data_IF_380303915157
#
_entry.id   IF_380303915157
#
_cell.length_a   1.000
_cell.length_b   1.000
_cell.length_c   1.000
_cell.angle_alpha   90.00
_cell.angle_beta   90.00
_cell.angle_gamma   90.00
#
_symmetry.space_group_name_H-M   'P 1'
#
loop_
_entity.id
_entity.type
_entity.pdbx_description
1 polymer ?
#
# COMPACT_ATOMS: atom_id res chain seq x y z
N UNK A 1 5.56 13.17 10.68
CA UNK A 1 5.87 12.10 9.49
C UNK A 1 4.99 11.12 8.73
N UNK A 2 4.64 11.16 7.70
CA UNK A 2 3.19 10.11 7.79
C UNK A 2 3.89 8.53 6.89
N UNK A 3 3.65 7.59 7.81
CA UNK A 3 3.43 6.32 7.57
C UNK A 3 2.59 6.11 6.82
N UNK A 4 3.11 5.94 5.79
CA UNK A 4 2.33 5.47 4.71
C UNK A 4 1.61 3.31 5.40
N UNK A 5 0.69 3.57 4.96
CA UNK A 5 -0.04 1.90 4.95
C UNK A 5 0.74 1.42 4.21
N UNK A 6 -0.28 1.39 2.79
CA UNK A 6 0.39 0.97 1.82
C UNK A 6 1.97 0.95 1.13
N UNK A 7 2.89 1.47 2.18
CA UNK A 7 3.81 1.40 1.28
C UNK A 7 5.04 1.31 2.88
N UNK A 8 5.35 1.72 3.49
CA UNK A 8 6.34 1.70 4.70
C UNK A 8 5.95 0.86 6.01
N UNK A 9 4.40 0.72 6.54
CA UNK A 9 4.38 -0.25 7.08
C UNK A 9 4.21 -1.69 6.68
N UNK A 10 3.73 -2.04 5.37
CA UNK A 10 3.68 -3.13 5.06
C UNK A 10 5.00 -3.85 4.40
N UNK A 11 6.44 -2.56 3.99
CA UNK A 11 7.14 -3.19 3.77
C UNK A 11 8.39 -3.66 5.13
N UNK A 12 7.98 -2.82 6.25
CA UNK A 12 8.25 -2.84 7.51
C UNK A 12 7.96 -4.40 8.13
N UNK A 13 6.68 -4.34 7.96
CA UNK A 13 6.54 -6.15 8.16
C UNK A 13 7.02 -7.07 7.17
N UNK A 14 7.38 -6.88 6.07
CA UNK A 14 8.21 -7.81 5.54
C UNK A 14 9.33 -7.63 5.73
N UNK A 15 10.25 -6.92 5.87
CA UNK A 15 11.38 -6.66 6.51
C UNK A 15 11.82 -7.62 7.72
N UNK A 16 10.66 -7.29 8.68
CA UNK A 16 10.50 -8.06 9.33
C UNK A 16 10.28 -9.75 10.32
N UNK A 17 9.22 -10.01 9.51
CA UNK A 17 9.04 -11.48 8.71
C UNK A 17 10.06 -11.80 8.35
N UNK A 18 11.25 -11.54 7.49
CA UNK A 18 12.59 -11.98 7.18
C UNK A 18 13.65 -11.98 8.02
N UNK A 19 13.35 -11.81 9.37
CA UNK A 19 14.51 -11.64 10.15
C UNK A 19 15.02 -10.43 10.58
N UNK A 20 14.85 -9.20 9.53
CA UNK A 20 15.36 -7.71 9.20
C UNK A 20 15.37 -7.07 10.75
N UNK A 21 15.96 -6.38 10.82
CA UNK A 21 15.43 -5.16 11.68
C UNK A 21 15.48 -4.26 11.33
N UNK A 22 14.11 -3.23 11.43
CA UNK A 22 14.42 -2.04 10.00
C UNK A 22 14.98 -1.15 10.53
N UNK A 23 14.52 -0.68 11.58
CA UNK A 23 15.31 0.62 12.75
C UNK A 23 16.44 0.68 13.18
N UNK A 24 17.26 -0.84 12.64
CA UNK A 24 18.51 -0.93 13.11
C UNK A 24 19.52 -0.96 11.60
N UNK A 25 18.92 -1.86 10.76
CA UNK A 25 20.00 -2.52 9.82
C UNK A 25 19.30 -1.54 8.57
N UNK A 26 18.68 -0.44 8.23
CA UNK A 26 18.31 0.39 7.44
C UNK A 26 18.17 1.85 7.76
N UNK A 27 18.89 2.69 6.76
CA UNK A 27 18.41 4.06 7.11
C UNK A 27 16.78 4.56 6.23
N UNK A 28 15.73 4.92 6.99
CA UNK A 28 14.93 5.17 6.05
C UNK A 28 14.75 6.86 5.56
N UNK A 29 14.98 7.13 3.99
CA UNK A 29 14.56 8.54 3.78
C UNK A 29 12.67 8.42 2.96
N UNK A 30 11.61 9.27 3.90
CA UNK A 30 10.10 8.99 3.14
C UNK A 30 10.41 10.31 2.40
N UNK A 31 9.70 10.11 1.62
CA UNK A 31 9.48 11.09 0.24
C UNK A 31 8.09 11.76 -0.04
N UNK A 32 7.01 11.00 0.59
CA UNK A 32 5.85 11.23 0.14
C UNK A 32 5.26 10.71 -1.10
N UNK A 33 4.38 10.91 -1.43
CA UNK A 33 3.74 10.93 -3.35
C UNK A 33 4.34 12.06 -4.11
N UNK A 34 4.53 11.68 -5.40
CA UNK A 34 4.10 10.18 -5.66
C UNK A 34 5.55 9.35 -5.52
N UNK A 35 4.47 7.46 -6.15
CA UNK A 35 5.32 6.54 -5.46
C UNK A 35 6.21 5.90 -6.88
N UNK A 36 5.87 6.49 -7.81
CA UNK A 36 6.62 6.22 -8.97
C UNK A 36 8.27 7.30 -8.95
N UNK A 37 8.40 8.39 -8.19
CA UNK A 37 9.61 9.39 -7.70
C UNK A 37 10.70 7.77 -7.32
N UNK A 38 10.18 7.60 -6.71
CA UNK A 38 10.67 6.10 -5.65
C UNK A 38 11.45 5.64 -6.90
N UNK A 39 11.03 4.76 -8.22
CA UNK A 39 11.60 4.19 -9.09
C UNK A 39 12.88 5.01 -9.46
N UNK A 40 12.49 6.59 -9.88
CA UNK A 40 12.95 7.02 -10.73
C UNK A 40 14.52 7.72 -9.20
N UNK A 41 14.30 7.55 -7.84
CA UNK A 41 15.25 7.98 -7.06
C UNK A 41 16.34 6.58 -7.18
N UNK A 42 15.47 5.29 -7.82
CA UNK A 42 16.54 4.11 -7.06
C UNK A 42 17.31 3.85 -8.59
N UNK A 43 16.24 4.23 -9.56
CA UNK A 43 17.37 4.10 -11.20
C UNK A 43 18.28 5.03 -10.89
N UNK A 44 18.83 6.44 -10.40
CA UNK A 44 19.55 7.49 -10.82
C UNK A 44 20.80 7.16 -9.49
N UNK A 45 20.21 5.77 -8.58
CA UNK A 45 21.18 5.69 -7.87
C UNK A 45 21.24 6.66 -6.09
N UNK A 46 20.11 7.42 -6.39
CA UNK A 46 19.70 8.51 -5.01
C UNK A 46 19.55 7.62 -3.83
N UNK A 47 19.09 6.18 -4.24
CA UNK A 47 18.86 5.24 -2.99
C UNK A 47 19.48 4.07 -3.51
N UNK A 48 19.36 2.89 -2.47
CA UNK A 48 19.83 1.97 -2.81
C UNK A 48 18.60 0.63 -2.78
N UNK A 49 17.69 0.60 -2.16
CA UNK A 49 16.49 0.08 -2.46
C UNK A 49 14.64 0.68 -2.29
N UNK A 50 14.19 0.85 -2.64
CA UNK A 50 12.80 1.65 -2.36
C UNK A 50 11.84 0.66 -2.54
N UNK A 51 10.51 1.04 -1.55
CA UNK A 51 9.73 -0.01 -1.04
C UNK A 51 8.16 1.01 -2.15
N UNK A 52 8.00 0.00 -2.97
CA UNK A 52 7.14 0.85 -3.80
C UNK A 52 5.34 0.10 -3.82
N UNK A 53 4.40 0.49 -4.77
CA UNK A 53 2.99 -0.19 -4.41
C UNK A 53 3.24 -1.67 -5.14
N UNK A 54 2.60 -2.52 -5.10
CA UNK A 54 2.51 -3.60 -6.13
C UNK A 54 1.94 -3.44 -7.56
N UNK A 55 2.40 -3.87 -9.01
CA UNK A 55 2.02 -3.45 -10.18
C UNK A 55 3.04 -1.82 -10.39
N UNK A 56 3.55 -1.07 -9.59
CA UNK A 56 3.99 -0.07 -10.12
C UNK A 56 4.87 -0.15 -10.86
N UNK A 57 5.94 -0.81 -10.56
CA UNK A 57 7.19 -1.20 -11.45
C UNK A 57 6.56 -1.92 -12.84
N UNK A 58 5.63 -2.43 -12.49
CA UNK A 58 5.06 -2.83 -14.01
C UNK A 58 4.31 -2.25 -14.82
N UNK A 59 3.43 -1.38 -14.43
CA UNK A 59 2.81 -0.51 -15.02
C UNK A 59 3.78 0.56 -15.71
N UNK A 60 4.86 1.11 -14.64
CA UNK A 60 5.95 1.85 -15.27
C UNK A 60 6.64 1.64 -16.46
N UNK A 61 6.94 0.17 -16.80
CA UNK A 61 7.12 -0.45 -17.68
C UNK A 61 6.24 -0.42 -19.14
N UNK A 62 5.39 -1.12 -18.80
CA UNK A 62 4.11 -0.57 -19.90
C UNK A 62 3.93 0.72 -20.54
N UNK A 63 3.99 1.66 -19.34
CA UNK A 63 4.00 3.11 -20.16
C UNK A 63 5.52 3.64 -20.71
N UNK A 64 6.50 3.18 -20.52
CA UNK A 64 7.35 2.76 -21.52
C UNK A 64 8.76 3.73 -20.61
N UNK A 65 8.60 4.34 -18.84
CA UNK A 65 8.79 5.08 -18.30
C UNK A 65 10.26 4.61 -17.48
N UNK A 66 10.69 2.82 -17.33
CA UNK A 66 11.77 2.58 -17.30
C UNK A 66 11.85 1.10 -17.92
N UNK A 67 12.84 0.30 -17.67
CA UNK A 67 12.73 -0.90 -18.10
C UNK A 67 12.87 -2.01 -16.83
N UNK A 68 11.56 -2.75 -16.51
CA UNK A 68 11.54 -3.28 -15.24
C UNK A 68 12.82 -4.09 -15.22
N UNK A 69 13.68 -4.81 -16.17
CA UNK A 69 14.65 -5.74 -15.91
C UNK A 69 15.99 -4.80 -15.48
N UNK A 70 15.85 -3.86 -15.15
CA UNK A 70 17.20 -3.10 -14.37
C UNK A 70 16.68 -3.37 -12.94
N UNK A 71 15.69 -3.48 -12.52
CA UNK A 71 15.38 -3.61 -10.88
C UNK A 71 14.86 -5.33 -10.56
N UNK A 72 15.13 -5.24 -9.49
CA UNK A 72 15.16 -6.63 -8.76
C UNK A 72 14.20 -6.22 -7.52
N UNK A 73 13.44 -7.60 -7.38
CA UNK A 73 12.52 -7.50 -6.11
C UNK A 73 13.56 -7.83 -4.92
N UNK A 74 14.14 -7.81 -4.15
CA UNK A 74 14.54 -8.28 -2.63
C UNK A 74 13.97 -9.19 -1.85
N UNK A 75 12.37 -8.99 -1.84
CA UNK A 75 11.74 -10.32 -1.10
C UNK A 75 10.60 -10.25 -1.95
N UNK A 76 10.75 -11.60 -2.27
CA UNK A 76 9.19 -12.07 -3.20
C UNK A 76 8.19 -12.93 -2.21
N UNK A 77 6.89 -13.15 -2.93
CA UNK A 77 5.86 -13.99 -2.49
C UNK A 77 4.93 -14.09 -3.84
N UNK A 78 4.66 -15.72 -3.71
CA UNK A 78 3.69 -16.17 -4.78
C UNK A 78 2.35 -14.83 -4.39
N UNK A 79 1.49 -14.66 -5.42
CA UNK A 79 0.34 -14.40 -5.84
C UNK A 79 0.02 -14.44 -6.88
N UNK A 80 -1.63 -14.86 -7.16
CA UNK A 80 -2.16 -14.79 -8.63
C UNK A 80 -2.15 -13.12 -9.63
N UNK A 81 -1.83 -12.15 -9.07
CA UNK A 81 -1.17 -11.19 -9.66
C UNK A 81 -0.07 -11.31 -10.55
N UNK A 82 -0.39 -10.52 -12.21
CA UNK A 82 0.49 -10.55 -12.71
C UNK A 82 1.66 -9.72 -12.41
N UNK A 83 2.06 -9.59 -11.03
CA UNK A 83 2.97 -8.31 -10.62
C UNK A 83 3.41 -8.91 -9.57
N UNK A 84 4.99 -8.22 -9.34
CA UNK A 84 6.15 -8.68 -8.08
C UNK A 84 5.35 -8.29 -7.18
N UNK A 85 5.14 -9.04 -5.99
CA UNK A 85 4.71 -8.91 -4.38
C UNK A 85 5.82 -9.53 -3.74
N UNK A 86 5.64 -8.71 -2.53
CA UNK A 86 6.44 -8.77 -1.32
C UNK A 86 5.78 -9.37 -0.47
N UNK A 87 4.69 -8.87 0.12
CA UNK A 87 3.58 -8.51 1.17
C UNK A 87 2.09 -9.32 0.81
N UNK A 88 1.78 -9.94 1.86
CA UNK A 88 0.27 -9.94 1.16
C UNK A 88 -0.56 -9.02 0.58
N UNK A 89 -1.34 -8.98 0.17
CA UNK A 89 -2.31 -8.27 -0.39
C UNK A 89 -3.88 -7.43 0.31
N UNK A 90 -3.75 -6.28 -0.02
CA UNK A 90 -4.68 -5.57 0.92
C UNK A 90 -5.80 -5.14 0.19
N UNK A 91 -6.85 -4.99 0.30
CA UNK A 91 -8.07 -4.35 -0.13
C UNK A 91 -7.47 -3.18 -0.49
N UNK A 92 -7.79 -2.12 -1.31
CA UNK A 92 -7.00 -1.15 -1.88
C UNK A 92 -7.91 0.14 -1.84
N UNK A 93 -8.32 0.85 -2.45
CA UNK A 93 -9.46 2.01 -1.74
C UNK A 93 -10.84 1.62 -1.43
N UNK A 94 -10.92 2.43 -0.26
CA UNK A 94 -12.27 2.13 0.44
C UNK A 94 -13.06 3.88 -0.02
N UNK A 95 -14.22 3.55 -0.20
CA UNK A 95 -15.07 4.59 -0.28
C UNK A 95 -16.11 4.62 1.20
N UNK A 96 -16.25 5.70 1.78
CA UNK A 96 -17.24 6.18 2.88
C UNK A 96 -18.11 7.55 2.65
N UNK A 97 -19.13 7.46 3.48
CA UNK A 97 -20.03 8.71 3.29
C UNK A 97 -19.79 9.15 4.61
N UNK A 98 -20.01 10.49 4.57
CA UNK A 98 -19.60 11.52 5.66
C UNK A 98 -20.95 11.51 6.73
N UNK A 99 -21.08 11.48 8.00
CA UNK A 99 -22.78 11.56 8.33
C UNK A 99 -23.52 12.66 8.36
N UNK A 100 -23.15 13.39 7.56
CA UNK A 100 -24.43 14.62 7.10
C UNK A 100 -24.63 14.25 5.54
N UNK A 101 -24.51 13.31 4.85
CA UNK A 101 -24.79 12.66 3.25
C UNK A 101 -25.90 11.64 3.79
N UNK A 102 -26.99 12.85 3.15
CA UNK A 102 -28.67 12.10 3.08
C UNK A 102 -28.07 9.96 2.60
N UNK A 103 -28.72 9.28 3.47
CA UNK A 103 -29.26 7.73 2.80
C UNK A 103 -29.25 8.04 1.28
N UNK A 104 -30.42 8.71 1.36
CA UNK A 104 -30.48 8.26 -0.30
C UNK A 104 -29.75 8.72 -1.52
N UNK A 105 -28.82 9.91 -1.11
CA UNK A 105 -27.31 10.44 -1.93
C UNK A 105 -26.04 9.25 -1.72
N UNK A 106 -26.04 8.61 -0.61
CA UNK A 106 -25.47 7.43 -0.31
C UNK A 106 -25.62 6.15 -0.88
N UNK A 107 -27.03 6.09 -1.04
CA UNK A 107 -27.63 4.52 -1.76
C UNK A 107 -26.99 4.50 -3.35
N UNK A 108 -27.50 6.18 -4.00
CA UNK A 108 -27.16 6.30 -5.40
C UNK A 108 -26.14 6.12 -6.12
N UNK A 109 -24.84 6.70 -5.19
CA UNK A 109 -23.53 6.61 -4.96
C UNK A 109 -22.87 5.08 -4.70
N UNK A 110 -23.48 4.58 -3.96
CA UNK A 110 -23.15 2.99 -3.74
C UNK A 110 -23.59 2.33 -5.23
N UNK A 111 -25.08 2.56 -5.51
CA UNK A 111 -25.32 1.61 -6.76
C UNK A 111 -24.65 2.13 -8.21
N UNK A 112 -24.03 3.16 -7.82
CA UNK A 112 -23.55 3.80 -9.16
C UNK A 112 -21.99 2.92 -9.47
N UNK A 113 -21.34 3.13 -7.86
CA UNK A 113 -19.66 2.28 -7.56
C UNK A 113 -20.02 1.15 -8.29
N UNK A 114 -20.90 -0.08 -7.89
CA UNK A 114 -21.12 -1.41 -8.19
C UNK A 114 -21.43 -1.39 -9.54
N UNK A 115 -21.97 -0.69 -10.08
CA UNK A 115 -22.83 -1.09 -11.57
C UNK A 115 -21.49 -0.02 -12.45
N UNK A 116 -20.45 -0.04 -11.95
CA UNK A 116 -19.17 0.23 -12.86
C UNK A 116 -19.17 -0.61 -14.06
N UNK A 117 -19.21 -0.47 -15.33
CA UNK A 117 -18.91 -1.33 -16.20
C UNK A 117 -17.53 -1.89 -16.15
N UNK A 118 -17.06 -3.01 -16.69
CA UNK A 118 -16.44 -3.79 -16.63
C UNK A 118 -15.02 -3.69 -17.03
N UNK A 119 -15.12 -2.53 -18.14
CA UNK A 119 -14.00 -1.62 -18.39
C UNK A 119 -13.27 -0.51 -17.81
N UNK A 120 -14.28 -0.21 -16.67
CA UNK A 120 -13.97 1.02 -16.19
C UNK A 120 -12.52 0.10 -14.93
N UNK A 121 -11.42 1.56 -14.80
CA UNK A 121 -10.09 0.96 -14.33
C UNK A 121 -10.02 0.41 -12.78
N UNK A 122 -11.73 0.40 -12.39
CA UNK A 122 -11.61 0.14 -10.59
C UNK A 122 -12.98 -0.41 -10.34
N UNK A 123 -12.86 -1.49 -10.07
CA UNK A 123 -14.12 -2.03 -9.65
C UNK A 123 -14.32 -2.28 -8.13
N UNK A 124 -15.77 -1.33 -8.15
CA UNK A 124 -16.20 -1.54 -6.63
C UNK A 124 -17.03 -2.53 -6.30
N UNK A 125 -16.82 -3.22 -4.92
CA UNK A 125 -17.82 -4.38 -4.65
C UNK A 125 -17.56 -4.26 -3.30
N UNK A 126 -18.71 -5.08 -2.44
CA UNK A 126 -18.88 -5.35 -1.26
C UNK A 126 -17.82 -5.03 -0.37
N UNK A 127 -17.99 -4.31 0.61
CA UNK A 127 -16.81 -3.83 1.21
C UNK A 127 -16.04 -5.07 1.81
N UNK A 128 -14.67 -5.02 2.15
CA UNK A 128 -14.06 -6.08 1.97
C UNK A 128 -13.76 -5.63 4.00
N UNK A 129 -13.55 -6.85 4.59
CA UNK A 129 -13.05 -7.03 5.87
C UNK A 129 -11.53 -6.03 6.16
N UNK A 130 -11.75 -5.18 7.30
CA UNK A 130 -10.90 -4.43 7.87
C UNK A 130 -9.78 -5.46 8.78
N UNK A 131 -10.17 -6.53 9.51
CA UNK A 131 -9.52 -7.19 10.11
C UNK A 131 -7.88 -7.62 9.97
N UNK A 132 -7.47 -7.85 8.77
CA UNK A 132 -6.14 -7.65 8.30
C UNK A 132 -5.68 -6.47 8.28
N UNK A 133 -6.06 -5.37 8.30
CA UNK A 133 -5.75 -3.94 8.37
C UNK A 133 -5.00 -3.72 9.73
N UNK A 134 -6.45 -4.22 10.64
CA UNK A 134 -6.00 -3.66 11.93
C UNK A 134 -5.27 -5.06 12.87
N UNK A 135 -5.00 -6.38 12.11
CA UNK A 135 -3.83 -7.18 12.73
C UNK A 135 -2.96 -6.43 12.23
N UNK A 136 -2.37 -6.07 11.07
CA UNK A 136 -0.97 -5.70 10.84
C UNK A 136 -0.67 -4.38 11.21
N UNK A 137 -1.46 -3.33 11.60
CA UNK A 137 -1.69 -2.34 12.90
C UNK A 137 -0.76 -2.28 13.95
N UNK A 138 -1.67 -3.49 14.76
CA UNK A 138 -1.23 -3.96 15.79
C UNK A 138 -0.35 -4.99 16.05
N UNK A 139 0.44 -5.42 14.83
CA UNK A 139 1.92 -6.12 14.98
C UNK A 139 2.91 -5.49 14.98
N UNK A 140 2.96 -4.33 13.78
CA UNK A 140 3.62 -3.16 13.93
C UNK A 140 3.57 -1.93 14.87
N UNK A 141 3.09 -2.19 16.03
CA UNK A 141 2.51 -1.41 16.91
C UNK A 141 2.72 0.06 16.85
N UNK A 142 1.58 0.27 15.50
CA UNK A 142 0.66 1.60 15.10
C UNK A 142 -0.52 1.70 15.27
N UNK A 143 -1.09 0.56 15.73
CA UNK A 143 -2.61 0.63 16.16
C UNK A 143 -2.86 1.87 16.72
N UNK A 144 -4.37 2.92 16.15
CA UNK A 144 -4.69 3.99 17.37
C UNK A 144 -4.36 3.72 18.61
N UNK A 145 -5.80 2.66 18.50
CA UNK A 145 -5.74 2.58 19.93
C UNK A 145 -4.60 1.66 20.96
N UNK A 146 -3.60 1.19 20.60
CA UNK A 146 -2.58 0.72 21.13
C UNK A 146 -1.52 2.52 21.11
N UNK A 147 -1.47 3.45 20.83
CA UNK A 147 -1.15 4.38 20.83
C UNK A 147 -1.43 4.99 22.13
N UNK A 148 -2.80 5.40 22.18
CA UNK A 148 -3.44 6.31 23.25
C UNK A 148 -2.68 5.20 24.40
N UNK A 149 -2.84 4.18 24.88
CA UNK A 149 -2.26 3.43 26.13
C UNK A 149 -1.14 3.61 26.35
N UNK A 150 -0.10 3.98 25.75
CA UNK A 150 1.46 4.40 25.72
C UNK A 150 1.21 6.14 26.07
N UNK A 151 0.37 7.07 25.63
CA UNK A 151 0.48 8.32 25.74
C UNK A 151 -0.05 8.83 27.23
N UNK A 152 -0.64 7.56 27.39
CA UNK A 152 -1.53 8.01 28.61
C UNK A 152 -0.50 7.08 30.24
N UNK A 153 0.42 7.06 29.73
CA UNK A 153 1.27 6.02 31.01
C UNK A 153 2.76 6.84 31.46
#
# INVERSE_FOLDING_TARGET
MLRAFGGYLLGYKALSDAGLRPERDFHFRFTGFPGDALVYMLREKAVQAAIVPVCLLENMDQEGLIDEKDFIALLSRPTTLPCLTSTQLYPDWSFAALPAVSDALADRVTRALFNAPAAAPFHWGAPASTSQVEALLRDVRQHPQQRRLWLDG
#
